data_IF_667851107176
#
_entry.id   IF_667851107176
#
_cell.length_a   1.000
_cell.length_b   1.000
_cell.length_c   1.000
_cell.angle_alpha   90.00
_cell.angle_beta   90.00
_cell.angle_gamma   90.00
#
_symmetry.space_group_name_H-M   'P 1'
#
loop_
_entity.id
_entity.type
_entity.pdbx_description
1 polymer ?
#
# COMPACT_ATOMS: atom_id res chain seq x y z
N UNK A 1 8.94 20.91 4.79
CA UNK A 1 9.25 20.47 3.47
C UNK A 1 10.18 19.36 4.16
N UNK A 2 10.22 17.83 3.18
CA UNK A 2 10.80 17.33 3.35
C UNK A 2 12.55 16.94 2.55
N UNK A 3 12.64 17.10 1.97
CA UNK A 3 13.82 17.39 1.17
C UNK A 3 14.82 17.93 1.97
N UNK A 4 16.02 17.19 2.02
CA UNK A 4 17.36 17.39 3.26
C UNK A 4 16.85 16.47 4.70
N UNK A 5 15.69 16.02 4.64
CA UNK A 5 15.62 15.08 5.67
C UNK A 5 17.02 13.71 6.10
N UNK A 6 17.53 14.11 7.55
CA UNK A 6 18.62 13.11 7.86
C UNK A 6 17.91 11.55 7.99
N UNK A 7 16.73 11.10 7.43
CA UNK A 7 16.35 10.27 7.82
C UNK A 7 16.31 9.31 6.14
N UNK A 8 16.24 7.89 6.09
CA UNK A 8 16.87 7.07 4.85
C UNK A 8 15.12 6.65 4.41
N UNK A 9 13.81 6.92 5.57
CA UNK A 9 12.24 6.39 4.62
C UNK A 9 12.31 7.74 4.38
N UNK A 10 12.60 8.97 4.37
CA UNK A 10 12.23 10.42 3.89
C UNK A 10 12.62 10.35 2.44
N UNK A 11 13.85 10.01 2.19
CA UNK A 11 14.76 10.24 0.98
C UNK A 11 14.44 9.31 0.16
N UNK A 12 14.40 7.63 0.57
CA UNK A 12 13.56 6.65 -0.72
C UNK A 12 11.92 7.12 -0.93
N UNK A 13 11.25 7.46 -0.14
CA UNK A 13 10.12 8.23 -0.26
C UNK A 13 9.79 9.18 -1.30
N UNK A 14 10.67 10.06 -1.26
CA UNK A 14 11.00 11.15 -2.11
C UNK A 14 11.62 10.38 -3.32
N UNK A 15 12.25 9.44 -3.40
CA UNK A 15 12.33 9.15 -4.59
C UNK A 15 11.67 8.15 -5.71
N UNK A 16 10.52 8.00 -5.25
CA UNK A 16 8.69 7.13 -5.45
C UNK A 16 8.31 7.71 -6.88
N UNK A 17 7.97 9.00 -6.93
CA UNK A 17 7.50 9.56 -8.22
C UNK A 17 8.77 9.41 -9.61
N UNK A 18 10.29 9.66 -9.37
CA UNK A 18 10.60 8.92 -10.30
C UNK A 18 11.00 7.74 -10.55
N UNK A 19 10.40 6.77 -9.73
CA UNK A 19 10.26 5.03 -10.17
C UNK A 19 9.23 5.24 -10.62
N UNK A 20 8.30 5.65 -10.83
CA UNK A 20 6.87 5.89 -11.04
C UNK A 20 7.11 6.36 -12.77
N UNK A 21 8.19 7.58 -12.81
CA UNK A 21 7.95 8.15 -14.17
C UNK A 21 8.91 7.09 -14.83
N UNK A 22 9.71 6.63 -14.56
CA UNK A 22 10.58 5.56 -15.52
C UNK A 22 9.88 4.03 -15.24
N UNK A 23 8.75 4.24 -15.15
CA UNK A 23 8.69 2.63 -15.26
C UNK A 23 8.50 2.26 -16.33
N UNK A 24 8.61 0.66 -16.54
CA UNK A 24 8.13 0.13 -17.98
C UNK A 24 7.02 -0.70 -17.71
N UNK A 25 5.95 0.00 -18.17
CA UNK A 25 4.69 -1.22 -17.93
C UNK A 25 4.48 -2.54 -18.84
N UNK A 26 5.34 -2.30 -19.59
CA UNK A 26 5.23 -3.78 -20.35
C UNK A 26 6.45 -4.65 -20.37
N UNK A 27 7.34 -4.61 -18.92
CA UNK A 27 7.96 -5.39 -18.35
C UNK A 27 7.80 -6.75 -18.08
N UNK A 28 6.58 -6.81 -18.26
CA UNK A 28 5.63 -8.04 -17.29
C UNK A 28 4.72 -8.76 -18.59
N UNK A 29 4.89 -8.38 -19.92
CA UNK A 29 4.16 -8.57 -20.81
C UNK A 29 4.16 -10.19 -21.41
N UNK A 30 5.23 -10.95 -20.93
CA UNK A 30 5.21 -12.40 -21.01
C UNK A 30 4.13 -12.71 -20.38
N UNK A 31 4.38 -12.31 -18.67
CA UNK A 31 3.37 -13.00 -17.97
C UNK A 31 1.50 -13.00 -18.01
N UNK A 32 1.12 -11.77 -18.75
CA UNK A 32 0.36 -11.80 -19.07
C UNK A 32 -0.64 -12.77 -20.27
N UNK A 33 0.18 -13.24 -20.62
CA UNK A 33 -0.62 -14.08 -21.68
C UNK A 33 -0.45 -15.35 -20.87
N UNK A 34 0.24 -15.80 -19.92
CA UNK A 34 0.04 -17.01 -19.07
C UNK A 34 -1.33 -17.26 -18.39
N UNK A 35 -1.28 -15.52 -17.76
CA UNK A 35 -2.38 -15.10 -16.24
C UNK A 35 -3.86 -15.24 -17.65
N UNK A 36 -3.65 -14.30 -18.34
CA UNK A 36 -4.87 -14.58 -19.45
C UNK A 36 -5.63 -16.03 -20.28
N UNK A 37 -4.42 -17.05 -20.30
CA UNK A 37 -4.63 -18.01 -20.73
C UNK A 37 -5.32 -18.98 -19.52
N UNK A 38 -5.00 -18.79 -18.00
CA UNK A 38 -5.59 -19.53 -17.11
C UNK A 38 -7.03 -18.56 -16.56
N UNK A 39 -6.90 -17.28 -16.74
CA UNK A 39 -8.46 -16.46 -16.33
C UNK A 39 -7.96 -15.91 -14.85
N UNK A 40 -7.07 -16.90 -13.74
CA UNK A 40 -6.84 -16.54 -12.55
C UNK A 40 -5.87 -16.67 -12.06
N UNK A 41 -5.37 -15.55 -11.18
CA UNK A 41 -4.24 -14.82 -10.98
C UNK A 41 -4.35 -14.64 -9.58
N UNK A 42 -3.49 -15.45 -8.49
CA UNK A 42 -3.22 -14.96 -6.93
C UNK A 42 -1.90 -14.53 -6.83
N UNK A 43 -2.03 -13.04 -6.31
CA UNK A 43 -1.15 -11.95 -6.02
C UNK A 43 -1.12 -12.48 -4.55
N UNK A 44 0.51 -12.63 -4.04
CA UNK A 44 0.75 -12.80 -2.63
C UNK A 44 2.04 -12.38 -2.25
N UNK A 45 2.45 -12.43 -0.97
CA UNK A 45 3.59 -12.08 -0.22
C UNK A 45 2.87 -11.85 1.10
N UNK A 46 3.88 -10.85 1.70
CA UNK A 46 3.51 -10.93 3.24
C UNK A 46 3.61 -9.07 3.64
N UNK A 47 2.76 -8.86 4.14
CA UNK A 47 2.60 -7.52 4.59
C UNK A 47 2.94 -6.57 3.98
N UNK A 48 3.35 -5.39 3.64
CA UNK A 48 3.36 -4.28 2.55
C UNK A 48 3.75 -4.63 1.32
N UNK A 49 4.45 -5.75 1.34
CA UNK A 49 4.70 -6.38 -0.19
C UNK A 49 3.23 -7.05 -1.03
N UNK A 50 2.03 -6.97 -0.22
CA UNK A 50 1.07 -7.57 -0.87
C UNK A 50 -0.56 -6.72 -0.24
N UNK A 51 -0.39 -6.05 1.06
CA UNK A 51 -1.54 -5.35 0.82
C UNK A 51 -1.74 -4.39 -0.15
N UNK A 52 -0.90 -3.11 -0.29
CA UNK A 52 -1.55 -2.37 -1.19
C UNK A 52 -1.13 -2.84 -2.55
N UNK A 53 -0.14 -3.26 -3.05
CA UNK A 53 0.26 -3.90 -4.67
C UNK A 53 -1.13 -4.66 -4.93
N UNK A 54 -1.51 -5.92 -4.09
CA UNK A 54 -1.75 -6.86 -4.66
C UNK A 54 -3.54 -5.84 -4.34
N UNK A 55 -4.09 -5.30 -3.38
CA UNK A 55 -5.92 -5.10 -3.27
C UNK A 55 -5.84 -3.69 -4.18
N UNK A 56 -4.37 -2.70 -4.72
CA UNK A 56 -4.82 -1.73 -5.37
C UNK A 56 -5.07 -2.73 -7.10
N UNK A 57 -4.31 -3.67 -7.32
CA UNK A 57 -5.01 -4.48 -8.82
C UNK A 57 -5.71 -4.97 -8.44
N UNK A 58 -6.23 -5.43 -7.75
CA UNK A 58 -7.90 -6.16 -7.86
C UNK A 58 -8.66 -4.93 -7.73
N UNK A 59 -8.82 -3.81 -7.03
CA UNK A 59 -9.96 -2.64 -6.82
C UNK A 59 -9.67 -1.52 -8.59
N UNK A 60 -8.56 -1.99 -9.49
CA UNK A 60 -8.30 -1.52 -10.82
C UNK A 60 -9.34 -2.55 -11.83
N UNK A 61 -9.18 -4.03 -11.37
CA UNK A 61 -9.76 -4.82 -12.45
C UNK A 61 -11.19 -4.95 -12.40
N UNK A 62 -11.53 -4.63 -10.58
CA UNK A 62 -13.26 -4.47 -10.61
C UNK A 62 -13.49 -3.33 -11.46
N UNK A 63 -13.07 -2.23 -11.10
CA UNK A 63 -13.61 -1.01 -11.21
C UNK A 63 -13.13 -0.68 -13.05
N UNK A 64 -12.90 -1.67 -13.64
CA UNK A 64 -12.44 -1.77 -15.44
C UNK A 64 -13.47 -3.15 -15.74
N UNK A 65 -13.98 -3.50 -15.30
CA UNK A 65 -15.33 -4.66 -15.66
C UNK A 65 -13.88 -5.97 -15.87
N UNK A 66 -12.85 -5.85 -16.08
CA UNK A 66 -12.29 -7.15 -16.24
C UNK A 66 -12.81 -8.55 -15.86
N UNK A 67 -12.69 -9.48 -16.92
CA UNK A 67 -12.79 -10.94 -16.70
C UNK A 67 -12.01 -11.63 -15.64
N UNK A 68 -10.79 -11.46 -15.34
CA UNK A 68 -9.95 -11.67 -14.78
C UNK A 68 -10.10 -11.98 -13.22
N UNK A 69 -10.22 -13.03 -12.99
CA UNK A 69 -10.34 -13.45 -11.74
C UNK A 69 -9.00 -13.20 -10.54
N UNK A 70 -9.01 -12.17 -10.00
CA UNK A 70 -7.76 -11.58 -9.02
C UNK A 70 -8.12 -12.23 -7.55
N UNK A 71 -7.08 -12.50 -7.48
CA UNK A 71 -7.05 -13.01 -5.48
C UNK A 71 -5.82 -12.51 -4.41
N UNK A 72 -5.82 -12.11 -3.31
CA UNK A 72 -4.56 -11.66 -2.63
C UNK A 72 -4.94 -12.87 -1.36
N UNK A 73 -3.72 -13.35 -0.70
CA UNK A 73 -3.34 -13.79 0.28
C UNK A 73 -1.98 -13.81 0.90
N UNK A 74 -2.07 -13.82 2.11
CA UNK A 74 -0.76 -14.00 2.81
C UNK A 74 -0.37 -15.76 2.16
N UNK A 75 1.38 -15.87 2.31
CA UNK A 75 1.46 -16.99 1.56
C UNK A 75 1.05 -18.54 1.97
N UNK A 76 1.44 -18.34 3.80
CA UNK A 76 1.24 -19.15 4.60
C UNK A 76 -0.04 -19.46 4.14
N UNK A 77 -0.96 -18.63 4.40
CA UNK A 77 -2.59 -19.55 4.06
C UNK A 77 -2.81 -19.76 2.47
N UNK A 78 -2.03 -19.26 1.43
CA UNK A 78 -2.37 -19.26 0.52
C UNK A 78 -1.62 -21.03 0.07
N UNK A 79 -1.00 -21.26 1.08
CA UNK A 79 -0.11 -22.76 0.84
C UNK A 79 -1.18 -24.30 1.36
N UNK A 80 -2.96 -23.58 1.43
CA UNK A 80 -3.57 -24.09 2.07
C UNK A 80 -4.76 -24.56 1.35
N UNK A 81 -4.92 -23.80 -0.12
CA UNK A 81 -5.05 -23.51 -1.17
C UNK A 81 -5.00 -24.21 -2.45
N UNK A 82 -5.70 -25.03 -3.11
CA UNK A 82 -5.90 -25.61 -4.44
C UNK A 82 -5.73 -24.18 -5.04
N UNK A 83 -4.19 -24.37 -6.19
CA UNK A 83 -3.80 -23.34 -7.10
C UNK A 83 -3.50 -23.63 -7.56
N UNK A 84 -4.11 -25.33 -8.52
CA UNK A 84 -3.99 -25.51 -9.81
C UNK A 84 -4.11 -25.06 -11.06
N UNK A 85 -5.45 -24.32 -10.81
CA UNK A 85 -6.05 -23.62 -11.63
C UNK A 85 -5.61 -21.89 -11.89
N UNK A 86 -4.64 -21.01 -10.71
CA UNK A 86 -4.08 -20.32 -10.68
C UNK A 86 -2.62 -19.68 -11.24
N UNK A 87 -2.17 -18.85 -11.82
CA UNK A 87 -1.44 -18.58 -11.72
C UNK A 87 -0.86 -17.42 -10.61
N UNK A 88 0.42 -18.21 -10.33
CA UNK A 88 0.73 -16.99 -8.85
C UNK A 88 1.83 -16.06 -9.14
N UNK A 89 1.45 -14.89 -8.61
CA UNK A 89 2.35 -13.79 -8.52
C UNK A 89 3.02 -13.80 -7.28
N UNK A 90 4.19 -13.63 -6.95
CA UNK A 90 4.97 -13.24 -6.13
C UNK A 90 5.38 -11.76 -5.25
N UNK A 91 5.16 -11.04 -4.31
CA UNK A 91 5.97 -9.92 -4.48
C UNK A 91 6.49 -10.23 -2.72
N UNK A 92 8.35 -9.91 -3.11
CA UNK A 92 8.80 -10.06 -1.41
C UNK A 92 10.28 -8.91 -1.85
N UNK A 93 10.58 -8.02 -1.20
CA UNK A 93 11.67 -7.17 -1.03
C UNK A 93 13.35 -8.10 -0.83
N UNK A 94 13.18 -9.14 0.63
CA UNK A 94 14.14 -9.86 0.59
C UNK A 94 14.51 -10.94 -0.51
N UNK A 95 13.05 -11.53 -1.25
CA UNK A 95 13.24 -12.71 -1.85
C UNK A 95 13.40 -13.99 -0.74
N UNK A 96 13.50 -13.70 0.44
CA UNK A 96 13.70 -14.71 1.27
C UNK A 96 12.78 -15.33 2.54
N UNK A 97 11.54 -14.58 2.49
CA UNK A 97 10.35 -14.33 3.16
C UNK A 97 10.35 -16.04 2.93
N UNK A 98 10.33 -16.86 4.27
CA UNK A 98 10.04 -18.11 4.93
C UNK A 98 9.11 -18.58 3.95
N UNK A 99 7.70 -18.08 4.72
CA UNK A 99 6.15 -18.23 3.91
C UNK A 99 5.85 -18.66 3.00
N UNK A 100 7.01 -17.41 1.90
CA UNK A 100 6.78 -17.10 0.58
C UNK A 100 6.86 -18.34 -0.16
N UNK A 101 8.53 -18.55 0.19
CA UNK A 101 10.05 -19.50 -0.24
C UNK A 101 8.80 -20.92 0.08
N UNK A 102 8.66 -21.18 1.00
CA UNK A 102 7.95 -23.01 1.37
C UNK A 102 6.08 -22.92 0.44
N UNK A 103 5.73 -22.04 0.09
CA UNK A 103 4.66 -21.89 -1.13
C UNK A 103 5.09 -22.21 -2.33
N UNK A 104 6.48 -21.38 -2.55
CA UNK A 104 6.80 -21.47 -4.01
C UNK A 104 7.83 -22.54 -4.28
N UNK A 105 8.35 -23.31 -3.38
CA UNK A 105 8.81 -24.94 -3.11
C UNK A 105 7.59 -26.15 -3.77
N UNK A 106 6.25 -25.57 -3.26
CA UNK A 106 5.12 -26.40 -3.28
C UNK A 106 4.76 -26.50 -4.82
N UNK A 107 4.84 -25.05 -5.04
CA UNK A 107 4.08 -24.73 -6.22
C UNK A 107 5.06 -25.22 -7.80
N UNK A 108 6.62 -25.26 -7.55
CA UNK A 108 7.47 -25.67 -7.97
C UNK A 108 7.39 -27.11 -8.21
N UNK A 109 7.27 -28.09 -7.15
CA UNK A 109 6.91 -29.10 -7.22
C UNK A 109 5.55 -29.72 -8.03
N UNK A 110 4.21 -29.08 -8.12
CA UNK A 110 3.34 -29.25 -8.43
C UNK A 110 3.47 -28.30 -10.10
N UNK A 111 4.16 -27.99 -10.39
CA UNK A 111 4.38 -27.15 -11.87
C UNK A 111 3.61 -26.42 -11.92
N UNK A 112 2.56 -25.72 -11.04
CA UNK A 112 1.81 -24.35 -11.26
C UNK A 112 2.60 -22.84 -11.90
N UNK A 113 2.81 -22.24 -12.92
CA UNK A 113 2.62 -21.07 -13.44
C UNK A 113 2.93 -19.92 -12.17
N UNK A 114 4.17 -19.66 -12.33
CA UNK A 114 4.54 -18.88 -10.90
C UNK A 114 5.88 -17.99 -11.18
N UNK A 115 5.22 -16.50 -10.57
CA UNK A 115 6.25 -15.30 -10.97
C UNK A 115 6.91 -14.67 -9.62
N UNK A 116 7.85 -14.03 -9.83
CA UNK A 116 8.17 -13.39 -8.85
C UNK A 116 8.80 -12.08 -8.76
N UNK A 117 8.38 -11.17 -7.90
CA UNK A 117 9.15 -9.86 -7.90
C UNK A 117 10.15 -9.31 -6.97
N UNK A 118 10.83 -9.38 -6.95
CA UNK A 118 11.84 -8.69 -5.72
C UNK A 118 12.68 -7.58 -5.88
N UNK A 119 13.22 -7.17 -4.92
CA UNK A 119 14.00 -6.11 -4.54
C UNK A 119 15.78 -6.68 -4.84
N UNK A 120 16.30 -7.94 -4.84
CA UNK A 120 17.24 -8.43 -4.48
C UNK A 120 17.34 -9.73 -5.52
N UNK A 121 18.42 -9.23 -6.40
CA UNK A 121 18.77 -10.18 -7.31
C UNK A 121 19.42 -11.80 -6.59
N UNK A 122 19.49 -12.29 -7.67
CA UNK A 122 19.73 -13.75 -7.13
C UNK A 122 19.54 -14.49 -6.02
N UNK A 123 18.06 -14.03 -5.20
CA UNK A 123 17.13 -14.51 -4.29
C UNK A 123 17.08 -15.63 -3.94
N UNK A 124 16.69 -16.18 -3.01
CA UNK A 124 16.05 -17.87 -2.94
C UNK A 124 14.44 -17.89 -3.87
N UNK A 125 13.47 -16.48 -4.10
CA UNK A 125 12.63 -16.41 -4.60
C UNK A 125 12.86 -16.18 -6.15
N UNK A 126 13.70 -15.88 -6.94
CA UNK A 126 14.39 -16.03 -8.23
C UNK A 126 14.57 -17.25 -8.84
N UNK A 127 14.94 -18.47 -8.15
CA UNK A 127 15.44 -19.78 -8.40
C UNK A 127 14.46 -20.46 -8.29
N UNK A 128 12.87 -19.84 -7.59
CA UNK A 128 11.94 -21.18 -7.73
C UNK A 128 10.54 -20.54 -8.36
N UNK A 129 10.87 -19.39 -9.46
CA UNK A 129 10.08 -19.05 -9.75
C UNK A 129 10.08 -19.08 -11.98
N UNK A 130 8.98 -19.15 -12.54
CA UNK A 130 9.55 -19.25 -13.87
C UNK A 130 9.98 -18.10 -14.40
N UNK A 131 9.52 -16.98 -13.67
CA UNK A 131 10.19 -15.45 -14.60
C UNK A 131 10.45 -14.91 -13.30
N UNK A 132 10.84 -13.69 -13.02
CA UNK A 132 11.86 -12.94 -11.81
C UNK A 132 11.71 -11.21 -12.15
N UNK A 133 10.82 -10.36 -11.97
CA UNK A 133 11.57 -8.92 -11.99
C UNK A 133 12.06 -8.69 -11.00
N UNK A 134 13.37 -7.91 -11.44
CA UNK A 134 14.09 -7.21 -9.63
C UNK A 134 13.38 -5.81 -10.26
N UNK A 135 13.29 -4.82 -8.74
CA UNK A 135 12.72 -3.63 -8.61
C UNK A 135 13.90 -3.24 -9.42
N UNK A 136 13.66 -1.42 -9.90
CA UNK A 136 14.70 -0.61 -10.49
C UNK A 136 15.13 0.03 -9.31
N UNK A 137 14.07 0.28 -8.21
CA UNK A 137 14.49 1.01 -7.11
C UNK A 137 15.35 0.94 -6.51
N UNK A 138 15.62 -0.46 -6.09
CA UNK A 138 16.93 -0.97 -5.72
C UNK A 138 16.00 -1.12 -4.13
N UNK A 139 17.09 -1.58 -3.12
CA UNK A 139 16.75 -1.87 -1.67
C UNK A 139 17.04 -0.88 -0.81
N UNK A 140 16.34 -0.91 -0.43
CA UNK A 140 15.79 0.05 1.12
C UNK A 140 16.42 -0.32 2.29
N UNK A 141 16.69 1.14 2.88
CA UNK A 141 17.45 1.03 4.28
C UNK A 141 16.03 1.19 5.46
N UNK A 142 15.61 2.07 5.00
CA UNK A 142 14.31 1.65 6.17
C UNK A 142 13.51 0.53 6.73
N UNK A 143 13.32 0.22 7.57
CA UNK A 143 12.48 -0.69 8.06
C UNK A 143 10.97 -0.19 7.16
N UNK A 144 10.23 0.77 7.12
CA UNK A 144 9.25 1.55 6.44
C UNK A 144 9.46 0.70 4.80
N UNK A 145 9.02 0.08 4.33
CA UNK A 145 8.69 0.00 2.97
C UNK A 145 8.06 1.42 2.00
N UNK A 146 8.84 1.96 1.21
CA UNK A 146 7.87 2.87 0.38
C UNK A 146 8.05 3.05 -1.25
N UNK A 147 9.41 3.65 -1.80
CA UNK A 147 9.28 3.15 -3.16
C UNK A 147 9.03 1.73 -3.65
N UNK A 148 9.86 0.59 -3.00
CA UNK A 148 10.05 -0.94 -3.15
C UNK A 148 8.17 -1.67 -3.43
N UNK A 149 7.26 -1.02 -2.63
CA UNK A 149 5.62 -0.95 -2.42
C UNK A 149 5.25 -0.36 -3.14
N UNK A 150 5.54 0.84 -3.34
CA UNK A 150 5.22 1.81 -5.43
C UNK A 150 5.58 0.59 -6.45
N UNK A 151 6.89 0.49 -6.72
CA UNK A 151 7.53 -0.64 -7.62
C UNK A 151 6.69 -1.71 -7.98
N UNK A 152 6.35 -2.71 -6.64
CA UNK A 152 5.78 -4.01 -6.70
C UNK A 152 4.07 -3.47 -7.11
N UNK A 153 3.51 -2.57 -6.85
CA UNK A 153 2.28 -2.57 -7.17
C UNK A 153 1.96 -1.57 -8.72
N UNK A 154 3.14 -1.46 -9.04
CA UNK A 154 3.48 -0.69 -10.55
C UNK A 154 3.39 -1.91 -11.21
N UNK A 155 4.01 -2.94 -11.08
CA UNK A 155 4.15 -4.25 -11.15
C UNK A 155 2.49 -5.00 -11.72
N UNK A 156 2.52 -5.53 -10.53
CA UNK A 156 0.54 -5.95 -10.04
C UNK A 156 -0.44 -5.41 -11.27
N UNK A 157 0.10 -3.86 -11.13
CA UNK A 157 -1.08 -3.31 -11.96
C UNK A 157 -1.04 -3.47 -13.53
N UNK A 158 0.25 -3.35 -13.90
CA UNK A 158 0.83 -4.13 -15.15
C UNK A 158 0.09 -5.34 -15.64
N UNK A 159 -0.02 -6.06 -14.73
CA UNK A 159 -0.37 -7.65 -15.16
C UNK A 159 -1.99 -7.33 -15.86
N UNK A 160 -2.48 -6.49 -15.39
CA UNK A 160 -3.61 -6.10 -16.29
C UNK A 160 -3.87 -5.28 -17.39
N UNK A 161 -3.07 -4.78 -17.97
CA UNK A 161 -3.21 -4.00 -19.40
C UNK A 161 -3.70 -2.80 -19.00
N UNK A 162 -3.78 -1.81 -19.78
CA UNK A 162 -4.59 -0.81 -19.79
C UNK A 162 -4.23 0.57 -20.31
N UNK A 163 -4.96 1.45 -20.72
CA UNK A 163 -4.67 2.87 -20.86
C UNK A 163 -3.90 3.92 -19.97
N UNK A 164 -4.21 3.64 -18.65
CA UNK A 164 -3.66 4.05 -17.71
C UNK A 164 -2.34 4.92 -17.88
N UNK A 165 -1.50 4.02 -18.20
CA UNK A 165 0.05 4.43 -18.60
C UNK A 165 0.15 5.59 -19.62
N UNK A 166 -0.66 6.05 -20.46
CA UNK A 166 -0.34 7.35 -20.85
C UNK A 166 -0.51 8.59 -19.89
N UNK A 167 -1.03 8.50 -19.18
CA UNK A 167 -0.68 9.26 -17.91
C UNK A 167 0.23 8.95 -17.11
N UNK A 168 0.96 8.50 -17.14
CA UNK A 168 2.42 7.99 -15.86
C UNK A 168 3.09 9.13 -15.56
N UNK A 169 3.34 10.00 -16.55
CA UNK A 169 4.45 11.08 -16.36
C UNK A 169 3.50 12.15 -15.48
N UNK A 170 2.30 12.72 -15.73
CA UNK A 170 1.73 13.26 -15.14
C UNK A 170 0.99 12.15 -13.39
N UNK A 171 1.23 11.33 -13.71
CA UNK A 171 1.02 10.89 -12.30
C UNK A 171 2.02 10.87 -11.42
N UNK A 172 3.63 10.84 -12.24
CA UNK A 172 4.41 11.30 -11.42
C UNK A 172 4.78 12.52 -10.68
N UNK A 173 4.07 13.30 -11.57
CA UNK A 173 4.18 15.05 -11.34
C UNK A 173 3.35 15.39 -10.18
N UNK A 174 1.79 14.20 -10.36
CA UNK A 174 1.24 14.57 -9.00
C UNK A 174 1.52 13.72 -7.65
N UNK A 175 2.41 12.97 -7.57
CA UNK A 175 3.01 12.25 -6.79
C UNK A 175 4.28 13.25 -6.11
N UNK A 176 4.84 14.02 -6.84
CA UNK A 176 5.97 15.14 -6.72
C UNK A 176 5.18 15.57 -5.77
N UNK A 177 3.89 16.44 -6.15
CA UNK A 177 3.14 17.44 -5.80
C UNK A 177 3.07 17.01 -4.49
N UNK A 178 2.22 15.84 -4.80
CA UNK A 178 1.63 15.11 -2.96
C UNK A 178 2.51 15.36 -1.70
N UNK A 179 3.97 14.78 -2.56
CA UNK A 179 4.75 14.84 -0.99
C UNK A 179 6.08 15.69 -1.19
N UNK A 180 5.35 17.09 -2.25
CA UNK A 180 5.47 18.49 -1.66
C UNK A 180 4.64 19.15 -0.20
N UNK A 181 3.42 18.39 -0.45
CA UNK A 181 2.57 19.07 0.37
C UNK A 181 3.26 19.32 2.64
N UNK A 182 2.83 20.17 3.20
CA UNK A 182 3.06 20.70 4.10
C UNK A 182 1.80 19.90 4.96
N UNK A 183 1.77 18.86 5.77
CA UNK A 183 0.43 18.39 6.54
C UNK A 183 0.88 20.01 7.85
N UNK A 184 -0.91 20.21 8.20
CA UNK A 184 -0.79 21.33 8.98
C UNK A 184 -0.31 20.23 10.45
N UNK A 185 -0.10 21.79 11.20
CA UNK A 185 0.19 21.05 12.47
C UNK A 185 -0.91 20.33 13.17
N UNK A 186 -2.41 21.12 12.98
CA UNK A 186 -3.05 20.59 13.51
C UNK A 186 -3.53 19.31 13.40
N UNK A 187 -3.14 19.04 11.85
CA UNK A 187 -2.97 17.19 11.68
C UNK A 187 -2.12 16.46 11.95
N UNK A 188 -1.10 16.84 12.30
CA UNK A 188 0.02 16.14 13.20
C UNK A 188 -0.23 15.89 14.37
N UNK A 189 -0.55 17.01 15.64
CA UNK A 189 -0.98 16.46 16.60
C UNK A 189 -2.33 16.29 16.50
N UNK A 190 -3.09 15.57 15.75
CA UNK A 190 -4.11 15.05 15.93
C UNK A 190 -3.70 13.66 15.51
N UNK A 191 -3.02 12.95 15.41
CA UNK A 191 -2.06 11.83 15.21
C UNK A 191 -1.67 11.46 16.14
N UNK A 192 -0.74 12.61 16.71
CA UNK A 192 0.53 12.41 17.71
C UNK A 192 -0.62 12.09 19.47
N UNK A 193 -1.26 12.70 19.27
CA UNK A 193 -1.39 12.77 20.52
C UNK A 193 -2.98 11.41 20.92
N UNK A 194 -3.17 11.42 20.02
CA UNK A 194 -4.44 9.90 19.31
C UNK A 194 -3.65 8.52 20.39
N UNK A 195 -4.35 8.04 21.41
CA UNK A 195 -4.32 6.64 21.98
C UNK A 195 -4.13 5.46 20.72
N UNK A 196 -5.47 6.05 19.62
CA UNK A 196 -5.62 5.15 18.86
C UNK A 196 -5.73 5.71 17.48
N UNK A 197 -5.04 5.44 16.25
CA UNK A 197 -5.54 5.57 15.27
C UNK A 197 -6.28 5.16 14.02
N UNK A 198 -7.31 5.34 13.85
CA UNK A 198 -8.47 4.57 12.90
C UNK A 198 -7.78 5.09 11.15
N UNK A 199 -7.84 3.85 10.51
CA UNK A 199 -7.71 4.65 8.83
C UNK A 199 -8.78 3.75 8.19
N UNK A 200 -9.99 4.68 7.58
CA UNK A 200 -10.95 4.15 6.60
C UNK A 200 -10.98 4.69 5.40
N UNK A 201 -11.18 3.86 4.49
CA UNK A 201 -11.54 3.69 3.24
C UNK A 201 -11.90 2.54 2.62
N UNK A 202 -11.90 2.77 0.54
CA UNK A 202 -11.94 1.74 -0.17
C UNK A 202 -10.78 0.32 0.35
N UNK A 203 -11.23 -0.87 -0.01
CA UNK A 203 -10.37 -1.78 0.06
C UNK A 203 -9.57 -1.97 -1.29
N UNK A 204 -8.79 -0.86 -1.09
CA UNK A 204 -7.90 -0.83 -2.85
C UNK A 204 -6.53 -0.87 -1.75
N UNK A 205 -6.44 -1.17 -0.93
CA UNK A 205 -5.32 -1.36 -0.17
C UNK A 205 -4.24 -0.33 0.87
N UNK A 206 -5.00 0.74 0.60
CA UNK A 206 -4.70 2.34 0.90
C UNK A 206 -4.26 2.05 2.40
N UNK A 207 -5.76 2.52 2.95
CA UNK A 207 -5.94 2.54 3.89
C UNK A 207 -5.49 1.58 5.01
N UNK A 208 -5.28 0.36 4.83
CA UNK A 208 -5.06 -0.86 5.47
C UNK A 208 -3.58 -0.82 5.35
N UNK A 209 -2.81 -0.21 4.40
CA UNK A 209 -1.15 -0.56 4.11
C UNK A 209 -1.01 0.78 5.29
N UNK A 210 -1.47 2.30 5.40
CA UNK A 210 -1.42 3.25 6.25
C UNK A 210 -1.31 2.75 7.42
N UNK A 211 -2.77 1.62 7.69
CA UNK A 211 -2.48 1.59 9.62
C UNK A 211 -1.12 0.38 9.61
N UNK A 212 -0.89 -0.66 9.04
CA UNK A 212 0.99 -0.81 8.81
C UNK A 212 1.78 0.23 9.03
N UNK A 213 1.70 1.18 8.07
CA UNK A 213 2.68 2.17 8.32
C UNK A 213 2.32 2.68 9.52
N UNK A 214 1.57 3.32 10.34
CA UNK A 214 1.41 3.98 11.45
C UNK A 214 2.07 3.28 12.80
N UNK A 215 2.07 2.17 12.74
CA UNK A 215 2.78 1.69 14.00
C UNK A 215 4.00 1.53 13.11
N UNK A 216 4.74 1.52 12.09
CA UNK A 216 6.21 1.27 11.67
C UNK A 216 6.99 2.79 11.41
N UNK A 217 6.14 3.64 11.32
CA UNK A 217 6.53 5.10 10.91
C UNK A 217 6.40 5.84 12.52
N UNK A 218 4.88 5.94 12.83
CA UNK A 218 4.92 6.97 13.67
C UNK A 218 4.46 6.58 15.32
N UNK A 219 4.87 4.98 15.27
CA UNK A 219 4.46 4.29 16.38
C UNK A 219 3.15 4.35 17.13
N UNK A 220 2.37 4.24 16.38
CA UNK A 220 1.05 4.74 16.68
C UNK A 220 0.36 3.03 16.70
N UNK A 221 -0.55 2.93 17.83
CA UNK A 221 -1.53 1.78 17.44
C UNK A 221 -2.34 1.95 16.31
N UNK A 222 -3.18 1.42 15.16
CA UNK A 222 -3.91 1.77 14.52
C UNK A 222 -4.56 0.39 14.14
N UNK A 223 -5.52 0.89 13.21
CA UNK A 223 -6.99 0.05 12.91
C UNK A 223 -7.24 0.35 11.77
N UNK A 224 -7.54 -0.62 10.43
CA UNK A 224 -7.80 -0.79 9.88
C UNK A 224 -9.56 -1.27 9.33
N UNK A 225 -10.67 -0.03 9.15
CA UNK A 225 -12.05 0.14 8.51
C UNK A 225 -12.29 0.28 7.06
N UNK A 226 -12.05 -1.45 6.74
CA UNK A 226 -12.78 -0.54 5.15
C UNK A 226 -14.16 -0.21 5.03
N UNK A 227 -14.28 0.52 4.03
CA UNK A 227 -15.42 1.12 3.08
C UNK A 227 -16.11 2.30 4.40
N UNK A 228 -17.24 1.98 4.53
CA UNK A 228 -18.57 2.51 5.59
C UNK A 228 -18.04 1.96 6.82
N UNK A 229 -17.21 0.79 7.32
CA UNK A 229 -17.23 -0.12 8.91
C UNK A 229 -17.56 1.12 9.87
N UNK A 230 -16.89 2.06 9.56
CA UNK A 230 -16.50 3.00 10.83
C UNK A 230 -18.07 3.43 11.07
N UNK A 231 -19.17 3.24 10.28
CA UNK A 231 -20.44 3.82 10.97
C UNK A 231 -21.40 2.79 10.89
N UNK A 232 -20.94 1.32 11.53
CA UNK A 232 -21.44 0.49 11.25
C UNK A 232 -21.33 -0.35 12.84
N UNK A 233 -21.43 0.05 13.92
CA UNK A 233 -21.43 -0.36 14.87
C UNK A 233 -20.01 -0.44 15.56
N UNK A 234 -18.73 -0.23 15.20
CA UNK A 234 -17.36 0.10 15.64
C UNK A 234 -17.30 1.30 16.85
N UNK A 235 -18.14 2.34 15.93
CA UNK A 235 -18.28 3.34 17.38
C UNK A 235 -18.91 3.76 18.55
N UNK A 236 -19.46 2.76 19.05
CA UNK A 236 -19.36 1.97 20.31
C UNK A 236 -18.14 2.08 21.29
N UNK A 237 -17.19 1.43 20.65
CA UNK A 237 -16.01 1.30 21.26
C UNK A 237 -15.08 2.40 21.16
N UNK A 238 -15.15 3.35 20.10
CA UNK A 238 -14.35 4.25 20.03
C UNK A 238 -14.66 5.44 21.03
N UNK A 239 -13.50 6.49 21.38
CA UNK A 239 -13.31 7.50 22.46
C UNK A 239 -12.61 8.38 21.86
N UNK A 240 -13.57 9.43 22.92
CA UNK A 240 -13.15 11.03 22.53
C UNK A 240 -11.69 11.38 22.48
N UNK A 241 -11.27 11.80 21.87
CA UNK A 241 -9.77 11.72 21.21
C UNK A 241 -8.69 11.04 20.30
N UNK A 242 -9.88 9.61 20.32
CA UNK A 242 -8.41 8.93 19.39
C UNK A 242 -9.00 9.13 17.48
N UNK A 243 -8.27 9.53 16.97
CA UNK A 243 -8.07 9.60 15.62
C UNK A 243 -8.33 9.17 14.36
N UNK A 244 -9.56 9.69 13.87
CA UNK A 244 -9.89 8.85 12.43
C UNK A 244 -9.15 9.79 10.80
N UNK A 245 -8.38 8.84 10.29
CA UNK A 245 -7.93 9.10 8.73
C UNK A 245 -8.97 8.78 8.28
N UNK A 246 -9.83 9.75 7.33
CA UNK A 246 -10.83 8.95 6.13
C UNK A 246 -9.76 9.26 5.36
N UNK A 247 -10.04 8.22 4.14
CA UNK A 247 -9.24 8.02 3.00
C UNK A 247 -9.92 8.16 1.89
N UNK A 248 -10.53 9.09 0.62
CA UNK A 248 -11.37 9.55 -0.28
C UNK A 248 -12.97 8.86 0.46
N UNK A 249 -13.37 9.31 1.09
CA UNK A 249 -14.35 9.06 1.29
C UNK A 249 -15.60 8.98 0.68
N UNK A 250 -16.54 8.35 0.60
CA UNK A 250 -17.43 8.48 0.01
C UNK A 250 -18.19 9.62 0.41
N UNK A 251 -18.63 10.38 -0.46
CA UNK A 251 -19.68 11.88 -0.92
C UNK A 251 -20.56 11.66 0.14
N UNK A 252 -21.02 10.90 -0.21
CA UNK A 252 -22.58 10.72 0.66
C UNK A 252 -22.92 10.47 1.50
N UNK A 253 -21.78 10.25 2.47
CA UNK A 253 -21.03 9.49 3.81
C UNK A 253 -20.75 10.80 4.82
N UNK A 254 -20.22 11.43 4.07
CA UNK A 254 -19.35 12.52 4.66
C UNK A 254 -20.07 13.18 6.41
N UNK A 255 -21.36 13.99 5.67
CA UNK A 255 -22.50 14.29 6.86
C UNK A 255 -22.21 13.51 7.94
N UNK A 256 -22.35 11.82 7.29
CA UNK A 256 -22.49 10.77 9.16
C UNK A 256 -21.82 10.86 9.46
N UNK A 257 -20.12 11.04 8.74
CA UNK A 257 -18.92 10.79 9.45
C UNK A 257 -19.01 11.94 10.72
N UNK A 258 -19.19 13.40 9.91
CA UNK A 258 -19.33 14.56 10.62
C UNK A 258 -20.04 13.83 12.10
N UNK A 259 -21.56 13.56 11.93
CA UNK A 259 -22.50 13.61 12.64
C UNK A 259 -22.48 12.35 14.12
N UNK A 260 -21.95 11.78 13.46
CA UNK A 260 -21.89 10.31 14.24
C UNK A 260 -20.46 10.34 15.10
N UNK A 261 -19.07 10.50 14.12
CA UNK A 261 -17.65 10.05 14.85
C UNK A 261 -17.26 11.85 15.26
N UNK A 262 -17.24 12.59 14.25
CA UNK A 262 -16.71 14.25 15.45
C UNK A 262 -17.78 14.51 16.20
N UNK A 263 -18.90 14.76 16.04
CA UNK A 263 -19.88 15.61 16.55
C UNK A 263 -20.57 14.75 18.16
N UNK A 264 -20.50 13.40 18.01
CA UNK A 264 -21.50 12.89 18.63
C UNK A 264 -20.28 11.76 19.56
N UNK A 265 -19.32 11.02 19.09
CA UNK A 265 -18.15 10.20 19.51
C UNK A 265 -17.18 11.37 20.46
N UNK A 266 -16.62 12.52 19.48
CA UNK A 266 -15.36 12.82 19.45
C UNK A 266 -14.52 12.91 18.91
N UNK A 267 -13.98 11.86 17.81
CA UNK A 267 -13.00 11.97 17.48
C UNK A 267 -12.40 12.95 17.14
N UNK A 268 -10.86 12.80 16.45
CA UNK A 268 -10.23 13.81 15.65
C UNK A 268 -10.19 13.47 14.36
N UNK A 269 -11.13 14.13 13.58
CA UNK A 269 -11.72 13.91 12.22
C UNK A 269 -10.62 14.14 11.27
N UNK A 270 -9.52 13.63 10.33
CA UNK A 270 -8.67 14.06 9.44
C UNK A 270 -9.20 13.54 7.56
N UNK A 271 -9.36 14.08 6.34
CA UNK A 271 -9.30 13.32 5.42
C UNK A 271 -7.79 14.09 4.35
N UNK A 272 -7.72 12.27 3.33
CA UNK A 272 -7.18 12.47 2.43
C UNK A 272 -8.19 12.43 1.70
N UNK A 273 -8.21 13.73 0.64
CA UNK A 273 -9.30 13.79 -0.03
C UNK A 273 -8.99 14.53 -1.80
N UNK A 274 -9.88 13.93 -2.72
CA UNK A 274 -9.19 14.79 -4.06
C UNK A 274 -10.23 15.78 -4.04
N UNK A 275 -11.20 16.31 -2.71
CA UNK A 275 -12.81 17.31 -2.97
C UNK A 275 -12.05 17.87 -1.22
N UNK A 276 -13.27 18.57 -1.34
CA UNK A 276 -13.50 19.32 0.22
C UNK A 276 -14.13 18.82 1.21
N UNK A 277 -13.94 18.66 2.40
CA UNK A 277 -14.09 17.85 3.55
C UNK A 277 -14.51 18.45 4.63
N UNK A 278 -16.18 18.79 5.42
CA UNK A 278 -15.88 19.24 6.88
C UNK A 278 -14.95 18.95 7.77
N UNK A 279 -13.30 18.28 7.64
CA UNK A 279 -12.94 17.96 8.11
C UNK A 279 -11.43 18.52 7.80
N UNK A 280 -10.00 19.06 8.67
CA UNK A 280 -9.24 18.83 8.36
C UNK A 280 -8.49 18.04 6.83
N UNK A 281 -8.39 19.04 6.08
CA UNK A 281 -8.12 17.16 4.62
C UNK A 281 -6.75 18.23 3.95
N UNK A 282 -6.70 17.08 3.72
CA UNK A 282 -4.98 16.83 2.70
C UNK A 282 -5.57 16.90 1.47
N UNK A 283 -5.66 17.58 0.85
CA UNK A 283 -6.18 17.94 -0.20
C UNK A 283 -5.29 17.84 -1.69
N UNK A 284 -5.88 16.66 -2.58
CA UNK A 284 -5.16 16.01 -3.46
C UNK A 284 -5.48 15.77 -4.53
N UNK A 285 -4.71 16.02 -5.82
CA UNK A 285 -5.19 16.16 -6.96
C UNK A 285 -5.78 14.41 -7.46
N UNK A 286 -6.76 13.91 -8.26
CA UNK A 286 -7.34 13.05 -8.48
C UNK A 286 -6.69 12.48 -10.09
N UNK A 287 -6.44 11.68 -10.08
CA UNK A 287 -6.16 10.76 -11.72
C UNK A 287 -6.26 9.16 -11.66
N UNK A 288 -7.25 8.74 -12.37
CA UNK A 288 -7.84 7.45 -12.61
C UNK A 288 -6.67 6.65 -13.01
N UNK A 289 -6.30 5.75 -12.71
CA UNK A 289 -5.13 4.52 -12.43
C UNK A 289 -4.24 4.78 -11.53
N UNK A 290 -4.42 6.06 -11.13
CA UNK A 290 -3.12 6.35 -9.96
C UNK A 290 -3.57 6.77 -8.65
N UNK A 291 -4.89 6.75 -8.30
CA UNK A 291 -5.45 7.78 -7.26
C UNK A 291 -5.11 7.14 -6.19
N UNK A 292 -4.88 5.62 -5.53
CA UNK A 292 -4.39 4.40 -4.61
C UNK A 292 -2.90 4.89 -4.44
N UNK A 293 -1.71 5.40 -5.73
CA UNK A 293 -0.81 6.04 -5.16
C UNK A 293 -0.64 7.34 -4.61
N UNK A 294 -1.49 8.40 -5.14
CA UNK A 294 -1.57 9.51 -4.67
C UNK A 294 -2.05 9.32 -3.06
N UNK A 295 -2.73 8.96 -2.71
CA UNK A 295 -3.49 8.37 -1.31
C UNK A 295 -2.66 8.29 -0.35
N UNK A 296 -2.04 6.83 -1.15
CA UNK A 296 -0.63 6.70 -0.46
C UNK A 296 0.26 7.26 0.10
N UNK A 297 0.97 8.01 -0.90
CA UNK A 297 2.06 9.26 -0.21
C UNK A 297 1.48 10.28 0.27
N UNK A 298 -0.24 10.46 0.28
CA UNK A 298 -0.46 11.56 0.82
C UNK A 298 -0.09 11.28 2.47
N UNK A 299 -0.77 9.96 2.80
CA UNK A 299 -0.61 9.50 4.17
C UNK A 299 1.03 8.87 4.38
N UNK A 300 1.67 8.73 3.71
CA UNK A 300 2.80 8.55 4.40
C UNK A 300 3.57 10.05 5.14
N UNK A 301 3.05 10.92 4.59
CA UNK A 301 3.42 12.55 4.95
C UNK A 301 2.56 12.84 6.16
N UNK A 302 1.60 12.17 6.13
CA UNK A 302 1.25 12.54 7.74
C UNK A 302 1.88 11.92 8.55
N UNK A 303 2.39 10.89 8.26
CA UNK A 303 3.14 9.52 9.28
C UNK A 303 4.39 9.70 9.28
N UNK A 304 5.35 10.72 8.59
CA UNK A 304 6.24 10.90 8.69
C UNK A 304 6.27 12.43 9.45
N UNK A 305 5.50 13.61 9.00
CA UNK A 305 5.02 14.23 9.90
C UNK A 305 4.88 14.29 11.40
N UNK A 306 3.77 13.18 11.95
CA UNK A 306 3.56 12.50 13.16
C UNK A 306 4.67 11.73 13.67
N UNK A 307 5.57 11.26 13.06
CA UNK A 307 6.58 10.51 13.49
C UNK A 307 8.00 11.52 14.00
N UNK A 308 8.01 12.60 13.18
CA UNK A 308 9.18 13.83 13.40
C UNK A 308 8.67 14.30 14.77
N UNK A 309 7.10 14.71 14.73
CA UNK A 309 6.66 15.34 15.85
C UNK A 309 6.68 14.41 17.58
N UNK A 310 6.70 13.50 17.09
CA UNK A 310 6.46 12.62 18.27
C UNK A 310 8.02 12.03 18.75
N UNK A 311 9.43 12.80 17.82
CA UNK A 311 10.55 12.63 18.06
C UNK A 311 11.37 11.01 17.96
N UNK A 312 10.12 10.37 17.00
CA UNK A 312 10.64 8.92 16.22
C UNK A 312 11.73 9.06 15.79
N UNK A 313 12.60 8.29 15.70
CA UNK A 313 14.04 7.70 14.58
C UNK A 313 13.10 7.11 13.72
N UNK A 314 13.17 7.42 12.66
CA UNK A 314 12.31 6.90 11.21
C UNK A 314 12.88 5.22 10.85
N UNK A 315 14.48 6.04 11.05
CA UNK A 315 14.94 4.45 10.43
C UNK A 315 15.45 3.82 11.22
N UNK A 316 15.53 4.05 12.61
CA UNK A 316 15.72 3.03 13.62
C UNK A 316 14.67 2.13 14.47
N UNK A 317 14.20 0.93 13.69
CA UNK A 317 13.54 0.23 14.75
C UNK A 317 13.99 -0.23 16.12
N UNK A 318 12.41 -0.32 17.08
CA UNK A 318 12.72 -0.68 18.56
C UNK A 318 12.66 -1.80 18.35
N UNK A 319 11.95 -3.04 17.55
CA UNK A 319 11.55 -4.16 17.94
C UNK A 319 11.23 -4.64 16.17
N UNK A 320 10.70 -4.35 15.43
CA UNK A 320 11.50 -4.54 13.95
C UNK A 320 12.36 -4.69 13.53
N UNK A 321 12.55 -5.56 12.71
CA UNK A 321 13.66 -6.15 11.71
C UNK A 321 13.12 -6.07 10.44
N UNK A 322 14.07 -5.70 9.13
CA UNK A 322 13.48 -5.52 7.96
C UNK A 322 13.42 -6.47 7.64
N UNK A 323 14.14 -7.95 7.58
CA UNK A 323 13.85 -8.89 7.21
C UNK A 323 13.83 -10.00 9.05
N UNK A 324 12.28 -10.00 9.34
CA UNK A 324 12.61 -10.76 10.48
C UNK A 324 12.56 -12.30 10.30
N UNK A 325 11.76 -12.67 9.66
CA UNK A 325 11.38 -14.02 8.83
C UNK A 325 12.09 -14.57 7.84
N UNK A 326 13.59 -14.94 7.30
CA UNK A 326 13.94 -15.26 6.30
C UNK A 326 14.47 -16.64 6.46
N UNK A 327 14.64 -17.28 5.12
CA UNK A 327 15.64 -18.43 4.97
C UNK A 327 16.98 -18.27 3.79
#
# INVERSE_FOLDING_TARGET
>A
MLSGSPFSLVNEMLEAPGVLRRFDSNAVAGWTKTIAAKGRLMITGEGSSRIFPAKNAIDLAMRSGSALHICTEGARQAAEYDLSKYVVVAASNSGRTRELIGLFEKLAAAKIPRFGITATAGSRLTELVDECRVLSCGVERAVASSKTVLEQALFCQSLLGGDEWKNQSRAAGYCEEVLGITVAPEITGFIQSAPLVYFSGRNNGVAEELTLKANEIARKKSAYLEGTYALHGIEEVMRKGEALVLIEPFREEVEKYKAILKEGVGLNVVAIASFDTPFPTIKIPALDGFNGYLQLMAGWNVLVAAGIAAGVNLDKPERARKVGNAV
#
